data_IF_030757493838
#
_entry.id   IF_030757493838
#
_cell.length_a   1.000
_cell.length_b   1.000
_cell.length_c   1.000
_cell.angle_alpha   90.00
_cell.angle_beta   90.00
_cell.angle_gamma   90.00
#
_symmetry.space_group_name_H-M   'P 1'
#
loop_
_entity.id
_entity.type
_entity.pdbx_description
1 polymer ?
#
# COMPACT_ATOMS: atom_id res chain seq x y z
N UNK A 1 -14.57 -2.58 -8.84
CA UNK A 1 -15.86 -2.13 -9.86
C UNK A 1 -16.91 -2.90 -8.76
N UNK A 2 -18.35 -2.25 -8.45
CA UNK A 2 -19.78 -2.66 -8.12
C UNK A 2 -20.71 -2.48 -9.08
N UNK A 3 -21.13 -3.13 -9.60
CA UNK A 3 -20.57 -4.81 -9.64
C UNK A 3 -19.27 -5.20 -10.06
N UNK A 4 -18.56 -6.36 -9.26
CA UNK A 4 -17.36 -7.15 -9.76
C UNK A 4 -17.83 -7.59 -11.45
N UNK A 5 -16.94 -7.49 -12.23
CA UNK A 5 -16.59 -8.63 -13.18
C UNK A 5 -15.47 -9.28 -13.68
N UNK A 6 -16.04 -10.69 -14.26
CA UNK A 6 -14.87 -11.14 -14.56
C UNK A 6 -14.79 -11.41 -16.43
N UNK A 7 -14.07 -11.35 -17.01
CA UNK A 7 -13.89 -11.56 -18.40
C UNK A 7 -13.09 -13.14 -18.60
N UNK A 8 -14.24 -13.44 -19.19
CA UNK A 8 -13.96 -15.17 -19.17
C UNK A 8 -13.53 -15.15 -21.11
N UNK A 9 -12.44 -15.38 -21.35
CA UNK A 9 -12.47 -16.36 -22.57
C UNK A 9 -13.08 -17.49 -23.11
N UNK A 10 -13.74 -17.48 -24.12
CA UNK A 10 -14.46 -18.77 -25.00
C UNK A 10 -13.55 -19.64 -25.23
N UNK A 11 -12.39 -19.11 -25.11
CA UNK A 11 -11.25 -20.26 -25.94
C UNK A 11 -10.35 -21.53 -25.18
N UNK A 12 -10.53 -20.97 -23.81
CA UNK A 12 -9.87 -21.73 -22.54
C UNK A 12 -11.19 -22.80 -21.98
N UNK A 13 -10.23 -23.56 -21.37
CA UNK A 13 -10.44 -25.19 -20.61
C UNK A 13 -11.80 -24.66 -20.11
N UNK A 14 -12.49 -25.34 -19.63
CA UNK A 14 -13.84 -25.61 -18.76
C UNK A 14 -12.84 -25.15 -16.97
N UNK A 15 -12.04 -25.80 -16.91
CA UNK A 15 -11.17 -26.09 -16.01
C UNK A 15 -10.63 -24.38 -15.23
N UNK A 16 -9.85 -23.82 -16.89
CA UNK A 16 -8.91 -22.60 -16.92
C UNK A 16 -10.63 -21.40 -16.33
N UNK A 17 -11.36 -21.90 -16.85
CA UNK A 17 -12.87 -20.67 -16.93
C UNK A 17 -13.07 -20.36 -15.33
N UNK A 18 -13.70 -22.17 -14.78
CA UNK A 18 -13.61 -22.88 -13.48
C UNK A 18 -12.40 -21.57 -12.79
N UNK A 19 -11.09 -22.06 -12.75
CA UNK A 19 -10.27 -21.56 -11.60
C UNK A 19 -10.71 -19.77 -11.50
N UNK A 20 -10.38 -19.06 -13.22
CA UNK A 20 -10.49 -17.97 -12.96
C UNK A 20 -11.54 -17.25 -12.60
N UNK A 21 -12.81 -17.79 -12.11
CA UNK A 21 -14.19 -17.72 -11.41
C UNK A 21 -13.70 -17.56 -10.16
N UNK A 22 -13.27 -18.79 -9.57
CA UNK A 22 -13.20 -18.94 -8.31
C UNK A 22 -12.11 -18.27 -7.83
N UNK A 23 -11.28 -17.83 -8.33
CA UNK A 23 -10.08 -16.35 -7.72
C UNK A 23 -10.77 -15.14 -8.18
N UNK A 24 -10.95 -14.86 -8.71
CA UNK A 24 -12.03 -13.67 -8.90
C UNK A 24 -13.25 -13.38 -7.84
N UNK A 25 -13.88 -14.26 -7.27
CA UNK A 25 -14.44 -14.19 -6.11
C UNK A 25 -13.69 -14.12 -4.96
N UNK A 26 -12.63 -14.70 -4.48
CA UNK A 26 -11.79 -14.38 -3.56
C UNK A 26 -11.07 -12.93 -3.43
N UNK A 27 -11.13 -12.86 -4.79
CA UNK A 27 -9.91 -10.63 -5.02
C UNK A 27 -11.63 -9.77 -4.96
N UNK A 28 -12.54 -10.41 -4.86
CA UNK A 28 -14.27 -9.37 -4.44
C UNK A 28 -13.93 -9.90 -2.83
N UNK A 29 -14.32 -10.71 -2.72
CA UNK A 29 -13.63 -10.87 -1.09
C UNK A 29 -12.87 -9.67 -0.15
N UNK A 30 -11.49 -10.03 -0.96
CA UNK A 30 -10.58 -9.21 -0.55
C UNK A 30 -10.77 -7.72 -0.63
N UNK A 31 -11.13 -7.40 -1.67
CA UNK A 31 -11.33 -6.28 -1.77
C UNK A 31 -12.43 -5.58 -0.71
N UNK A 32 -13.54 -6.44 -0.74
CA UNK A 32 -15.01 -5.68 0.06
C UNK A 32 -14.30 -5.39 1.80
N UNK A 33 -13.63 -6.27 2.30
CA UNK A 33 -13.26 -6.67 3.49
C UNK A 33 -11.97 -5.85 3.97
N UNK A 34 -11.04 -5.80 3.03
CA UNK A 34 -9.48 -4.94 3.30
C UNK A 34 -10.00 -3.64 3.71
N UNK A 35 -9.50 -3.14 5.06
CA UNK A 35 -9.39 -1.44 4.76
C UNK A 35 -8.77 -0.05 3.92
N UNK A 36 -7.80 -1.21 3.22
CA UNK A 36 -7.30 -0.43 2.21
C UNK A 36 -8.03 0.00 1.10
N UNK A 37 -8.76 -0.69 0.53
CA UNK A 37 -9.93 -0.67 -0.35
C UNK A 37 -10.69 0.41 -0.12
N UNK A 38 -11.52 0.38 1.78
CA UNK A 38 -12.87 0.93 1.96
C UNK A 38 -12.49 2.59 1.56
N UNK A 39 -11.18 3.03 1.56
CA UNK A 39 -11.17 4.64 1.21
C UNK A 39 -11.43 4.57 -0.29
N UNK A 40 -11.46 3.70 -1.19
CA UNK A 40 -11.67 3.86 -2.83
C UNK A 40 -13.45 3.21 -3.25
N UNK A 41 -13.62 2.59 -2.35
CA UNK A 41 -15.47 2.42 -2.13
C UNK A 41 -16.25 2.80 -1.99
N UNK A 42 -16.07 3.94 -0.80
CA UNK A 42 -16.56 4.67 -0.03
C UNK A 42 -16.29 5.86 -0.78
N UNK A 43 -17.05 6.60 -1.67
CA UNK A 43 -17.19 7.94 -2.01
C UNK A 43 -16.39 8.71 -0.76
N UNK A 44 -15.94 10.25 -1.02
CA UNK A 44 -15.41 11.00 -0.13
C UNK A 44 -16.45 11.35 0.90
N UNK A 45 -17.86 10.84 0.68
CA UNK A 45 -19.33 11.18 1.20
C UNK A 45 -19.34 9.93 1.87
N UNK A 46 -19.00 9.37 3.16
CA UNK A 46 -19.64 8.34 3.68
C UNK A 46 -21.08 8.31 3.78
N UNK A 47 -21.76 9.34 3.63
CA UNK A 47 -23.09 9.57 3.80
C UNK A 47 -24.45 9.20 2.57
N UNK A 48 -23.83 8.87 1.85
CA UNK A 48 -24.85 8.34 0.35
C UNK A 48 -24.16 7.31 -0.64
N UNK A 49 -24.92 5.68 0.57
CA UNK A 49 -24.50 4.98 0.30
C UNK A 49 -24.78 4.36 -1.95
N UNK A 50 -25.02 5.31 -1.92
CA UNK A 50 -25.57 5.59 -3.22
C UNK A 50 -24.39 6.09 -4.73
N UNK A 51 -23.54 6.44 -3.90
CA UNK A 51 -22.25 6.94 -4.28
C UNK A 51 -20.72 6.00 -4.35
N UNK A 52 -21.50 5.23 -4.75
CA UNK A 52 -20.46 3.90 -5.05
C UNK A 52 -20.14 4.30 -6.71
N UNK A 53 -18.99 5.25 -7.45
CA UNK A 53 -18.80 5.47 -8.38
C UNK A 53 -17.86 4.00 -9.30
N UNK A 54 -19.14 4.30 -9.77
CA UNK A 54 -18.10 2.84 -10.81
C UNK A 54 -17.41 3.04 -11.50
N UNK A 55 -16.09 2.56 -11.12
CA UNK A 55 -14.58 3.09 -11.77
C UNK A 55 -14.72 2.99 -13.19
N UNK A 56 -15.22 1.78 -13.83
CA UNK A 56 -15.84 2.12 -15.13
C UNK A 56 -15.93 3.45 -15.70
N UNK A 57 -16.91 4.41 -15.16
CA UNK A 57 -17.82 5.35 -15.71
C UNK A 57 -16.54 6.48 -15.57
N UNK A 58 -15.87 6.49 -14.47
CA UNK A 58 -14.40 7.19 -14.10
C UNK A 58 -13.13 6.99 -15.20
N UNK A 59 -13.28 5.87 -15.37
CA UNK A 59 -12.16 5.78 -16.76
C UNK A 59 -12.46 6.15 -18.22
N UNK A 60 -13.97 5.90 -18.41
CA UNK A 60 -14.41 6.45 -19.59
C UNK A 60 -14.44 8.22 -19.64
N UNK A 61 -14.51 8.61 -18.09
CA UNK A 61 -14.06 9.79 -18.51
C UNK A 61 -13.00 10.50 -18.72
N UNK A 62 -12.11 9.61 -18.08
CA UNK A 62 -10.95 9.82 -18.06
C UNK A 62 -9.98 10.19 -19.64
N UNK A 63 -9.91 9.17 -20.50
CA UNK A 63 -10.34 8.71 -21.33
C UNK A 63 -10.77 9.82 -22.22
N UNK A 64 -11.50 10.41 -22.26
CA UNK A 64 -12.82 11.13 -22.64
C UNK A 64 -11.92 12.71 -22.76
N UNK A 65 -11.52 13.21 -21.52
CA UNK A 65 -10.69 13.92 -20.89
C UNK A 65 -9.44 14.02 -22.08
N UNK A 66 -8.72 12.89 -21.78
CA UNK A 66 -7.27 12.86 -22.69
C UNK A 66 -7.88 12.72 -23.88
N UNK A 67 -8.46 12.10 -24.76
CA UNK A 67 -8.97 12.21 -26.40
C UNK A 67 -8.85 13.79 -26.56
N UNK A 68 -9.58 14.06 -25.72
CA UNK A 68 -10.24 15.48 -26.13
C UNK A 68 -8.94 16.71 -26.55
N UNK A 69 -8.17 16.55 -25.19
CA UNK A 69 -7.11 17.27 -25.88
C UNK A 69 -6.39 17.01 -26.55
N UNK A 70 -5.85 15.50 -26.68
CA UNK A 70 -5.12 14.80 -28.27
C UNK A 70 -5.61 15.09 -29.43
N UNK A 71 -6.68 15.82 -29.33
CA UNK A 71 -7.53 16.22 -30.83
C UNK A 71 -7.68 17.28 -30.83
N UNK A 72 -6.92 18.23 -30.10
CA UNK A 72 -7.21 20.19 -30.51
C UNK A 72 -5.44 20.04 -29.91
N UNK A 73 -4.54 19.45 -29.10
CA UNK A 73 -3.43 20.34 -29.65
C UNK A 73 -2.09 19.22 -29.86
N UNK A 74 -2.61 18.03 -30.16
CA UNK A 74 -1.89 16.93 -30.69
C UNK A 74 -1.50 15.71 -30.07
N UNK A 75 -1.55 14.74 -30.47
CA UNK A 75 -1.81 13.30 -29.69
C UNK A 75 -0.06 13.43 -29.43
N UNK A 76 1.10 13.50 -29.57
CA UNK A 76 2.38 13.37 -29.64
C UNK A 76 2.96 14.55 -28.40
N UNK A 77 2.28 15.58 -27.89
CA UNK A 77 2.43 16.24 -27.25
C UNK A 77 1.83 16.33 -25.96
N UNK A 78 0.18 15.58 -25.48
CA UNK A 78 -0.45 14.78 -24.73
C UNK A 78 0.30 13.35 -24.32
N UNK A 79 0.30 12.93 -25.23
CA UNK A 79 1.48 11.26 -24.69
C UNK A 79 2.95 11.74 -23.83
N UNK A 80 4.13 12.78 -24.33
CA UNK A 80 4.89 12.69 -24.10
C UNK A 80 4.47 13.87 -22.37
N UNK A 81 3.22 14.44 -22.22
CA UNK A 81 3.35 15.14 -20.88
C UNK A 81 2.40 13.53 -19.85
N UNK A 82 1.82 12.81 -20.54
CA UNK A 82 1.25 11.63 -19.56
C UNK A 82 2.80 10.79 -19.11
N UNK A 83 3.53 11.13 -20.42
CA UNK A 83 4.64 10.02 -20.11
C UNK A 83 5.25 10.93 -18.65
N UNK A 84 5.69 11.74 -18.71
CA UNK A 84 6.06 12.70 -18.12
C UNK A 84 5.50 12.63 -16.88
N UNK A 85 3.97 12.80 -16.18
CA UNK A 85 3.30 12.55 -15.43
C UNK A 85 3.18 11.14 -14.25
N UNK A 86 3.00 10.09 -16.10
CA UNK A 86 3.19 8.63 -15.03
C UNK A 86 4.80 8.13 -14.55
N UNK A 87 5.85 9.37 -14.98
CA UNK A 87 7.16 9.28 -14.47
C UNK A 87 6.86 9.03 -12.64
N UNK A 88 5.76 9.84 -12.09
CA UNK A 88 5.79 10.13 -10.62
C UNK A 88 4.80 9.98 -10.28
N UNK A 89 4.40 8.94 -10.86
CA UNK A 89 2.98 8.33 -10.56
C UNK A 89 2.87 7.66 -9.37
N UNK A 90 4.29 6.95 -8.67
CA UNK A 90 4.51 6.51 -7.27
C UNK A 90 4.91 7.95 -5.86
N UNK A 91 5.09 9.18 -6.62
CA UNK A 91 4.93 9.87 -5.91
C UNK A 91 3.69 10.85 -5.21
N UNK A 92 2.60 9.93 -5.03
CA UNK A 92 1.15 10.35 -3.78
C UNK A 92 1.77 10.22 -2.18
N UNK A 93 0.96 10.61 -1.66
CA UNK A 93 0.44 10.04 -0.06
C UNK A 93 0.02 9.50 0.17
N UNK A 94 0.28 7.97 0.48
CA UNK A 94 -0.43 6.35 0.77
C UNK A 94 -1.13 6.91 2.19
N UNK A 95 -0.96 8.27 2.96
CA UNK A 95 -1.66 8.20 3.74
C UNK A 95 -2.59 9.41 3.84
N UNK A 96 -2.78 10.16 2.52
CA UNK A 96 -3.46 11.42 2.46
C UNK A 96 -4.98 10.93 2.48
N UNK A 97 -5.47 9.54 2.03
CA UNK A 97 -6.89 9.40 2.16
C UNK A 97 -7.36 8.79 3.07
N UNK A 98 -6.32 9.05 4.45
CA UNK A 98 -7.08 8.08 5.67
C UNK A 98 -6.76 9.50 6.70
N UNK A 99 -6.40 10.90 6.31
CA UNK A 99 -6.41 11.56 6.81
C UNK A 99 -7.40 12.40 6.85
N UNK A 100 -8.15 13.47 8.13
CA UNK A 100 -8.72 14.25 8.03
C UNK A 100 -9.03 15.40 7.31
N UNK A 101 -10.16 15.83 6.52
CA UNK A 101 -9.89 16.91 6.16
C UNK A 101 -9.64 17.97 6.13
N UNK A 102 -9.66 18.25 7.77
CA UNK A 102 -9.28 19.60 8.71
C UNK A 102 -7.83 19.55 8.35
N UNK A 103 -6.87 18.61 8.23
CA UNK A 103 -5.48 18.77 8.27
C UNK A 103 -4.59 18.83 6.92
N UNK A 104 -5.17 19.67 6.31
CA UNK A 104 -4.77 19.91 5.07
C UNK A 104 -3.97 21.18 5.67
N UNK A 105 -2.92 21.91 5.58
CA UNK A 105 -2.42 23.04 5.83
C UNK A 105 -3.20 24.05 5.15
N UNK A 106 -3.35 25.50 5.78
CA UNK A 106 -5.10 26.34 5.14
C UNK A 106 -3.64 26.95 3.74
N UNK A 107 -4.25 26.84 2.73
CA UNK A 107 -3.48 27.44 1.36
C UNK A 107 -2.98 28.87 2.23
N UNK A 108 -1.94 29.29 1.78
CA UNK A 108 -1.83 31.07 2.02
C UNK A 108 -2.64 32.03 1.59
N UNK A 109 -3.33 31.69 0.87
CA UNK A 109 -4.41 32.96 -0.30
C UNK A 109 -5.28 33.59 0.60
N UNK A 110 -5.39 33.58 2.28
CA UNK A 110 -5.61 34.27 3.11
C UNK A 110 -5.13 34.82 3.98
N UNK A 111 -3.98 35.75 3.63
CA UNK A 111 -3.26 36.48 4.89
C UNK A 111 -2.11 36.64 4.45
N UNK A 112 -1.73 37.84 3.21
CA UNK A 112 -0.92 38.69 3.00
C UNK A 112 -0.60 39.59 4.18
N UNK A 113 -0.41 39.23 4.95
CA UNK A 113 -0.55 40.09 6.68
C UNK A 113 1.66 40.16 6.51
N UNK A 114 1.51 41.75 5.90
CA UNK A 114 2.90 42.00 6.16
C UNK A 114 3.44 41.82 7.55
N UNK A 115 4.81 40.74 7.01
CA UNK A 115 5.18 40.21 8.15
C UNK A 115 5.95 41.02 8.98
N UNK A 116 5.70 41.88 10.60
CA UNK A 116 6.04 42.58 11.02
C UNK A 116 7.24 41.95 12.04
N UNK A 117 8.12 42.18 12.55
CA UNK A 117 9.57 41.03 12.82
C UNK A 117 9.04 41.04 14.21
N UNK A 118 8.52 40.01 14.73
CA UNK A 118 8.10 40.02 15.84
C UNK A 118 8.86 40.17 17.00
N UNK A 119 8.47 41.16 18.22
CA UNK A 119 9.46 41.21 19.49
C UNK A 119 9.36 40.51 19.80
N UNK A 120 10.81 40.36 20.44
CA UNK A 120 10.87 39.22 21.57
C UNK A 120 9.85 38.87 23.07
N UNK A 121 9.35 38.17 22.94
CA UNK A 121 8.51 38.40 24.01
C UNK A 121 9.27 37.96 25.59
N UNK A 122 9.67 38.97 26.05
CA UNK A 122 10.30 39.17 27.20
C UNK A 122 9.65 39.16 28.66
N UNK A 123 9.53 37.76 29.64
CA UNK A 123 9.04 38.14 30.69
C UNK A 123 8.94 39.15 31.60
N UNK A 124 7.20 39.12 32.13
CA UNK A 124 7.30 40.75 32.62
C UNK A 124 8.19 40.66 34.24
N UNK A 125 8.28 41.90 34.39
CA UNK A 125 9.40 42.13 34.82
C UNK A 125 8.60 42.99 36.00
N UNK A 126 8.28 43.40 37.19
CA UNK A 126 7.84 44.15 37.76
C UNK A 126 8.62 45.30 38.34
N UNK A 127 9.50 45.23 38.31
CA UNK A 127 10.70 46.11 38.89
C UNK A 127 12.43 45.74 37.71
N UNK A 128 12.70 47.14 37.51
CA UNK A 128 13.56 47.47 36.70
C UNK A 128 15.07 46.91 37.07
N UNK A 129 15.28 46.43 38.38
CA UNK A 129 16.46 45.63 38.52
C UNK A 129 16.34 44.15 38.63
N UNK A 130 15.43 43.71 38.43
CA UNK A 130 14.99 42.23 37.98
C UNK A 130 15.17 41.55 36.52
N UNK A 131 15.50 42.70 35.78
CA UNK A 131 14.82 42.60 34.14
C UNK A 131 16.27 41.21 33.96
N UNK A 132 17.54 41.96 33.97
CA UNK A 132 18.86 40.90 33.68
C UNK A 132 19.05 39.43 34.21
N UNK A 133 17.83 39.56 35.61
CA UNK A 133 17.85 38.31 36.23
C UNK A 133 16.69 37.22 35.44
N UNK A 134 15.45 37.99 34.82
CA UNK A 134 14.38 37.34 34.28
C UNK A 134 14.49 37.11 33.18
N UNK A 135 14.92 38.02 32.38
CA UNK A 135 15.57 38.31 30.97
C UNK A 135 16.99 37.91 30.77
N UNK A 136 17.87 37.04 30.84
CA UNK A 136 19.06 36.97 30.85
C UNK A 136 19.48 37.10 29.58
N UNK A 137 20.47 37.69 29.01
CA UNK A 137 20.97 38.23 28.09
C UNK A 137 21.14 36.68 26.92
N UNK A 138 21.30 35.80 27.59
CA UNK A 138 21.50 34.31 26.92
C UNK A 138 20.01 33.81 26.39
N UNK A 139 18.95 34.47 27.56
CA UNK A 139 17.86 33.54 27.07
C UNK A 139 16.94 34.68 25.97
N UNK A 140 17.52 35.68 25.90
CA UNK A 140 16.94 36.65 24.99
C UNK A 140 17.99 36.61 23.24
N UNK A 141 18.99 36.00 23.82
CA UNK A 141 19.63 35.37 22.03
C UNK A 141 18.80 33.96 21.99
N UNK A 142 18.79 33.37 22.80
CA UNK A 142 17.93 31.74 22.50
C UNK A 142 16.74 32.19 21.77
N UNK A 143 15.82 33.39 22.21
CA UNK A 143 14.48 33.49 21.70
C UNK A 143 14.60 34.32 20.46
N UNK A 144 15.47 35.12 20.21
CA UNK A 144 15.43 35.67 18.80
C UNK A 144 16.04 34.88 17.82
N UNK A 145 17.06 33.31 18.18
CA UNK A 145 17.81 32.47 17.14
C UNK A 145 16.66 31.77 16.73
N UNK A 146 15.57 31.54 18.11
CA UNK A 146 14.28 30.53 17.78
C UNK A 146 13.71 31.40 16.82
N UNK A 147 13.10 32.47 17.14
CA UNK A 147 12.45 33.22 16.04
C UNK A 147 12.92 33.31 14.56
N UNK A 148 14.32 33.96 14.45
CA UNK A 148 14.79 33.39 13.20
C UNK A 148 14.53 32.42 12.57
N UNK A 149 14.99 31.27 13.38
CA UNK A 149 14.50 30.12 12.42
C UNK A 149 13.24 29.58 12.08
N UNK A 150 12.20 30.25 12.82
CA UNK A 150 10.70 30.26 12.72
C UNK A 150 10.72 30.97 11.55
N UNK A 151 11.03 32.37 11.67
CA UNK A 151 10.89 33.11 10.39
C UNK A 151 11.87 32.75 8.97
N UNK A 152 12.68 32.12 9.01
CA UNK A 152 13.24 31.26 8.14
C UNK A 152 12.52 30.36 7.64
N UNK A 153 12.05 29.30 8.71
CA UNK A 153 11.09 28.30 8.24
C UNK A 153 9.48 28.40 7.60
N UNK A 154 9.32 29.62 8.04
CA UNK A 154 8.02 30.29 7.67
C UNK A 154 8.17 30.64 6.60
N UNK A 155 9.81 30.85 5.82
CA UNK A 155 9.62 31.69 4.13
C UNK A 155 10.22 30.56 3.32
N UNK A 156 10.07 28.73 3.58
CA UNK A 156 10.10 27.64 3.01
C UNK A 156 8.79 27.61 2.11
N UNK A 157 9.11 27.44 1.01
CA UNK A 157 7.90 26.99 0.02
C UNK A 157 8.41 25.25 -0.59
N UNK A 158 7.25 24.66 0.14
CA UNK A 158 6.04 24.45 1.10
C UNK A 158 5.96 24.58 2.38
N UNK A 159 5.70 25.45 3.27
CA UNK A 159 5.36 25.59 4.84
C UNK A 159 5.25 24.07 5.45
N UNK A 160 4.85 23.49 5.01
CA UNK A 160 5.20 21.61 5.63
C UNK A 160 5.44 21.20 4.18
N UNK A 161 6.31 20.02 4.51
CA UNK A 161 6.79 18.86 3.56
C UNK A 161 5.14 18.75 2.89
N UNK A 162 5.49 18.38 1.78
CA UNK A 162 4.28 17.58 0.85
C UNK A 162 4.58 16.39 0.66
N UNK A 163 4.75 15.17 0.86
CA UNK A 163 4.47 14.15 0.05
C UNK A 163 3.38 13.80 -1.17
N UNK A 164 2.40 14.35 -1.60
CA UNK A 164 1.64 13.78 -2.65
C UNK A 164 2.78 15.26 -3.70
N UNK A 165 3.14 14.62 -4.24
CA UNK A 165 4.00 15.55 -5.03
C UNK A 165 3.19 15.85 -6.59
N UNK A 166 2.04 14.93 -6.95
CA UNK A 166 1.40 15.31 -7.95
C UNK A 166 0.54 15.96 -7.42
N UNK A 167 -0.42 15.91 -6.60
CA UNK A 167 -1.15 17.20 -5.55
C UNK A 167 -0.16 18.31 -5.27
N UNK A 168 1.26 18.89 -4.65
CA UNK A 168 1.89 20.11 -5.23
C UNK A 168 1.85 20.42 -6.18
N UNK A 169 2.29 20.01 -7.10
CA UNK A 169 2.08 20.29 -8.86
C UNK A 169 0.69 20.38 -9.80
N UNK A 170 -0.33 20.15 -9.12
CA UNK A 170 -1.56 20.18 -9.51
C UNK A 170 -1.52 21.59 -8.96
N UNK A 171 -1.57 21.57 -7.28
CA UNK A 171 -1.82 23.57 -7.09
C UNK A 171 -0.92 24.43 -7.38
N UNK A 172 0.15 24.15 -7.38
CA UNK A 172 1.41 25.27 -7.78
C UNK A 172 1.93 25.25 -9.06
N UNK A 173 2.08 24.46 -9.96
CA UNK A 173 2.63 24.85 -10.88
C UNK A 173 1.89 25.24 -11.93
N UNK A 174 3.22 26.20 -12.67
CA UNK A 174 1.94 27.10 -13.91
C UNK A 174 1.57 26.24 -15.19
N UNK A 175 1.01 25.43 -14.73
CA UNK A 175 0.29 24.43 -15.64
C UNK A 175 -0.81 25.17 -16.63
N UNK A 176 -0.92 24.80 -17.82
CA UNK A 176 -2.04 25.44 -18.84
C UNK A 176 -3.16 24.39 -18.36
N UNK A 177 -4.34 24.66 -18.78
CA UNK A 177 -5.36 23.92 -18.64
C UNK A 177 -5.25 22.72 -19.19
N UNK A 178 -5.24 22.19 -19.87
CA UNK A 178 -5.38 21.02 -20.65
C UNK A 178 -4.15 19.88 -19.34
N UNK A 179 -2.74 20.30 -19.14
CA UNK A 179 -1.55 19.66 -18.58
C UNK A 179 -2.53 19.51 -17.26
N UNK A 180 -3.05 20.09 -16.71
CA UNK A 180 -3.70 20.14 -15.16
C UNK A 180 -5.20 19.13 -14.92
N UNK A 181 -5.58 19.09 -16.39
CA UNK A 181 -6.61 18.17 -16.47
C UNK A 181 -6.10 16.70 -17.05
N UNK A 182 -4.91 16.66 -17.30
CA UNK A 182 -4.44 14.93 -17.86
C UNK A 182 -3.52 14.90 -16.41
N UNK A 183 -3.27 15.50 -15.67
CA UNK A 183 -2.38 15.47 -14.60
C UNK A 183 -3.12 15.28 -13.40
N UNK A 184 -4.49 15.64 -13.39
CA UNK A 184 -5.19 15.28 -12.12
C UNK A 184 -6.04 13.98 -12.96
N UNK A 185 -5.81 13.55 -13.72
CA UNK A 185 -6.61 12.17 -14.40
C UNK A 185 -5.24 11.43 -13.87
N UNK A 186 -4.35 11.37 -14.10
CA UNK A 186 -2.94 10.76 -13.50
C UNK A 186 -3.11 10.57 -11.90
N UNK A 187 -2.96 11.56 -11.48
CA UNK A 187 -3.35 11.47 -9.92
C UNK A 187 -3.86 10.49 -9.48
N UNK A 188 -6.04 10.84 -10.14
CA UNK A 188 -6.56 9.96 -9.71
C UNK A 188 -6.42 8.68 -9.75
N UNK A 189 -5.92 8.12 -10.89
CA UNK A 189 -5.47 6.82 -11.57
C UNK A 189 -4.94 6.35 -10.31
N UNK A 190 -3.69 7.32 -10.00
CA UNK A 190 -2.86 6.22 -9.14
C UNK A 190 -3.57 6.37 -7.53
N UNK A 191 -4.48 7.28 -7.02
CA UNK A 191 -5.10 7.11 -5.75
C UNK A 191 -6.04 5.69 -5.83
N UNK A 192 -6.11 5.54 -6.91
CA UNK A 192 -7.52 4.13 -7.29
C UNK A 192 -6.50 2.90 -7.06
N UNK A 193 -5.41 2.71 -7.64
CA UNK A 193 -4.48 2.14 -7.77
C UNK A 193 -3.67 1.74 -6.40
N UNK A 194 -3.64 2.68 -5.47
CA UNK A 194 -3.04 2.63 -4.51
C UNK A 194 -3.18 1.23 -3.73
N UNK A 195 -4.19 0.70 -3.47
CA UNK A 195 -4.64 -0.21 -2.43
C UNK A 195 -4.39 -1.68 -3.12
N UNK A 196 -4.39 -1.59 -4.41
CA UNK A 196 -3.62 -2.92 -5.04
C UNK A 196 -2.19 -3.28 -4.75
N UNK A 197 -1.35 -1.71 -4.97
CA UNK A 197 0.02 -1.82 -4.38
C UNK A 197 0.65 -2.34 -3.21
N UNK A 198 -0.16 -1.69 -2.28
CA UNK A 198 0.11 -2.01 -0.74
C UNK A 198 -0.66 -3.11 -0.46
N UNK A 199 -1.14 -3.87 -1.35
CA UNK A 199 -2.27 -5.51 -1.00
C UNK A 199 -2.03 -6.29 -1.97
N UNK A 200 -0.19 -6.60 -2.50
CA UNK A 200 -0.23 -8.04 -3.98
C UNK A 200 0.11 -8.67 -3.31
N UNK A 201 0.64 -8.81 -2.98
CA UNK A 201 1.53 -10.15 -1.90
C UNK A 201 -0.03 -11.11 -1.50
N UNK A 202 -0.68 -9.83 -0.45
CA UNK A 202 -1.86 -10.67 0.43
C UNK A 202 -3.14 -10.75 -0.31
N UNK A 203 -3.13 -9.68 -1.95
CA UNK A 203 -4.41 -9.78 -2.35
C UNK A 203 -3.92 -11.68 -3.73
N UNK A 204 -3.05 -11.37 -4.04
CA UNK A 204 -2.60 -12.56 -4.82
C UNK A 204 -2.86 -14.08 -3.99
N UNK A 205 -2.19 -14.15 -3.00
CA UNK A 205 -1.77 -14.79 -2.07
C UNK A 205 -3.83 -15.54 -1.43
N UNK A 206 -4.50 -14.84 -1.17
CA UNK A 206 -5.70 -14.96 -0.81
C UNK A 206 -6.55 -15.11 -1.24
N UNK A 207 -6.60 -14.79 -2.75
CA UNK A 207 -7.28 -15.44 -4.13
C UNK A 207 -6.42 -16.93 -4.27
N UNK A 208 -5.22 -16.89 -4.05
CA UNK A 208 -4.86 -18.05 -4.49
C UNK A 208 -5.17 -19.11 -3.02
N UNK A 209 -5.19 -18.64 -2.10
CA UNK A 209 -5.41 -19.73 -0.62
C UNK A 209 -7.06 -20.02 -1.21
N UNK A 210 -8.08 -19.27 -1.59
CA UNK A 210 -9.78 -19.72 -1.27
C UNK A 210 -9.37 -20.53 -2.59
N UNK A 211 -8.77 -19.98 -4.21
CA UNK A 211 -9.54 -20.96 -5.76
C UNK A 211 -8.91 -22.31 -5.10
N UNK A 212 -7.83 -22.33 -4.49
CA UNK A 212 -6.99 -23.71 -4.21
C UNK A 212 -8.25 -24.07 -3.51
N UNK A 213 -8.82 -23.96 -2.29
CA UNK A 213 -9.86 -24.88 -1.52
C UNK A 213 -11.04 -25.21 -2.49
N UNK A 214 -11.62 -24.13 -3.11
CA UNK A 214 -12.82 -23.81 -3.52
C UNK A 214 -12.61 -25.15 -5.48
N UNK A 215 -11.66 -25.25 -5.44
CA UNK A 215 -11.52 -25.87 -7.10
C UNK A 215 -11.14 -27.49 -5.91
N UNK A 216 -10.42 -27.97 -5.50
CA UNK A 216 -9.91 -29.18 -4.59
C UNK A 216 -11.18 -29.81 -4.08
N UNK A 217 -12.34 -28.71 -3.34
CA UNK A 217 -12.84 -29.42 -2.39
C UNK A 217 -14.58 -29.51 -3.05
N UNK A 218 -14.64 -28.61 -4.14
CA UNK A 218 -16.15 -27.90 -4.32
C UNK A 218 -16.29 -28.42 -5.72
N UNK A 219 -15.23 -27.92 -6.70
CA UNK A 219 -15.57 -27.57 -8.22
C UNK A 219 -14.80 -28.52 -9.54
N UNK A 220 -13.41 -28.59 -8.87
CA UNK A 220 -13.38 -29.79 -9.91
C UNK A 220 -14.07 -31.24 -9.68
N UNK A 221 -13.92 -32.12 -10.68
CA UNK A 221 -14.13 -33.42 -11.38
C UNK A 221 -12.76 -34.25 -10.87
N UNK A 222 -13.09 -35.52 -10.39
CA UNK A 222 -11.83 -36.20 -10.31
C UNK A 222 -11.01 -36.08 -11.69
N UNK A 223 -11.51 -36.32 -12.70
CA UNK A 223 -10.52 -35.79 -14.57
C UNK A 223 -10.05 -34.69 -14.54
N UNK A 224 -10.54 -33.52 -13.43
CA UNK A 224 -10.01 -32.46 -13.81
C UNK A 224 -8.77 -31.72 -12.92
N UNK A 225 -8.72 -32.83 -11.95
CA UNK A 225 -8.05 -32.39 -10.81
C UNK A 225 -6.52 -32.07 -11.43
N UNK A 226 -6.26 -32.71 -12.38
CA UNK A 226 -4.58 -32.82 -12.59
C UNK A 226 -4.29 -31.78 -13.83
N UNK A 227 -5.42 -31.47 -14.66
CA UNK A 227 -5.13 -30.26 -15.54
C UNK A 227 -5.20 -29.02 -14.44
N UNK A 228 -6.00 -29.08 -13.46
CA UNK A 228 -6.00 -27.68 -12.65
C UNK A 228 -4.80 -27.84 -11.59
N UNK A 229 -4.25 -29.04 -11.42
CA UNK A 229 -2.93 -28.97 -10.52
C UNK A 229 -1.33 -28.37 -11.24
N UNK A 230 -1.56 -28.72 -12.95
CA UNK A 230 -0.69 -28.35 -13.89
C UNK A 230 -0.49 -26.51 -13.90
N UNK A 231 -1.78 -26.66 -13.99
CA UNK A 231 -2.08 -25.02 -13.97
C UNK A 231 -1.66 -24.14 -12.41
N UNK A 232 -1.82 -24.32 -11.55
CA UNK A 232 -1.62 -23.86 -10.28
C UNK A 232 0.23 -24.24 -10.02
N UNK A 233 0.76 -25.26 -10.43
CA UNK A 233 2.23 -25.38 -10.22
C UNK A 233 3.08 -24.24 -11.26
N UNK A 234 2.31 -24.24 -12.51
CA UNK A 234 2.92 -23.00 -13.54
C UNK A 234 2.83 -21.25 -12.82
N UNK A 235 1.27 -21.47 -11.90
CA UNK A 235 1.31 -20.09 -11.33
C UNK A 235 2.53 -19.60 -9.98
N UNK A 236 2.15 -21.24 -9.47
CA UNK A 236 3.05 -20.73 -7.87
C UNK A 236 4.90 -20.93 -8.35
N UNK A 237 4.97 -21.31 -9.86
CA UNK A 237 6.56 -21.37 -10.22
C UNK A 237 7.64 -20.20 -9.45
N UNK A 238 8.91 -20.85 -8.85
CA UNK A 238 9.43 -20.07 -8.91
C UNK A 238 10.61 -19.80 -9.10
N UNK A 239 11.62 -18.95 -9.76
CA UNK A 239 12.96 -18.55 -10.37
C UNK A 239 13.51 -17.91 -9.33
N UNK A 240 15.06 -18.75 -9.43
CA UNK A 240 16.27 -18.28 -8.25
C UNK A 240 16.16 -16.52 -8.67
N UNK A 241 16.51 -16.10 -7.04
CA UNK A 241 16.48 -13.98 -7.39
C UNK A 241 14.92 -13.18 -7.75
N UNK A 242 13.69 -14.26 -8.11
CA UNK A 242 12.51 -13.58 -8.22
C UNK A 242 11.71 -13.89 -7.24
N UNK A 243 10.95 -13.05 -6.22
CA UNK A 243 9.73 -13.53 -5.55
C UNK A 243 8.33 -13.52 -6.25
N UNK A 244 7.84 -14.85 -5.83
CA UNK A 244 6.71 -14.72 -6.45
C UNK A 244 5.78 -14.55 -5.44
N UNK A 245 4.82 -13.23 -5.72
CA UNK A 245 3.81 -12.89 -5.06
C UNK A 245 2.40 -13.95 -4.53
N UNK A 246 2.04 -14.50 -5.87
CA UNK A 246 1.33 -15.40 -5.16
C UNK A 246 1.81 -16.90 -4.45
N UNK A 247 3.07 -17.20 -5.02
CA UNK A 247 3.34 -18.51 -3.51
C UNK A 247 3.61 -17.80 -2.56
N UNK A 248 4.69 -16.71 -2.23
CA UNK A 248 4.48 -16.35 -0.69
C UNK A 248 3.46 -15.73 -0.06
N UNK A 249 2.31 -15.56 -0.47
CA UNK A 249 1.09 -15.52 0.11
C UNK A 249 -0.01 -16.37 0.41
N UNK A 250 0.39 -16.80 -0.72
CA UNK A 250 -0.60 -18.22 -0.36
C UNK A 250 -0.12 -19.08 0.99
N UNK A 251 1.17 -19.41 0.68
CA UNK A 251 2.21 -20.66 1.80
C UNK A 251 2.06 -19.59 2.87
N UNK A 252 2.35 -18.04 3.31
CA UNK A 252 2.19 -17.21 4.49
C UNK A 252 1.01 -17.29 4.78
N UNK A 253 -0.31 -17.66 4.04
CA UNK A 253 -1.91 -17.58 4.88
C UNK A 253 -1.74 -19.14 5.32
N UNK A 254 -1.01 -20.43 4.57
CA UNK A 254 -1.56 -21.54 5.08
C UNK A 254 -0.70 -21.68 6.65
N UNK A 255 0.56 -20.62 6.41
CA UNK A 255 1.18 -20.54 7.44
C UNK A 255 0.52 -19.89 8.84
N UNK A 256 -0.15 -19.03 8.76
CA UNK A 256 -0.71 -18.28 9.63
C UNK A 256 -1.86 -19.22 10.00
N UNK A 257 -2.77 -19.97 9.36
CA UNK A 257 -3.99 -20.89 10.19
C UNK A 257 -3.55 -22.05 10.33
N UNK A 258 -2.03 -22.49 9.81
CA UNK A 258 -1.54 -24.01 11.12
C UNK A 258 -1.47 -23.67 12.31
N UNK A 259 -0.44 -22.38 12.44
CA UNK A 259 0.09 -21.81 13.73
C UNK A 259 -0.86 -21.65 14.69
N UNK A 260 -1.78 -20.96 13.96
CA UNK A 260 -3.06 -20.50 14.87
C UNK A 260 -3.86 -22.04 15.27
N UNK A 261 -3.72 -22.46 14.58
CA UNK A 261 -4.46 -24.07 14.50
C UNK A 261 -3.50 -24.64 15.68
N UNK A 262 -2.40 -24.63 15.94
CA UNK A 262 -1.53 -25.57 16.80
C UNK A 262 -1.73 -24.48 18.33
N UNK A 263 -2.03 -23.27 18.11
CA UNK A 263 -1.94 -22.53 19.35
C UNK A 263 -0.65 -21.80 19.20
N UNK A 264 0.59 -21.63 18.77
CA UNK A 264 1.42 -21.73 18.28
C UNK A 264 1.75 -20.06 18.08
N UNK A 265 1.11 -19.18 19.43
CA UNK A 265 1.34 -17.96 19.35
C UNK A 265 0.73 -17.22 20.68
N UNK A 266 1.30 -15.99 21.13
CA UNK A 266 0.93 -15.60 22.49
C UNK A 266 1.90 -16.25 23.40
N UNK A 267 1.59 -15.06 24.50
CA UNK A 267 2.68 -15.33 25.37
C UNK A 267 3.59 -16.59 26.26
N UNK A 268 2.36 -18.10 26.21
CA UNK A 268 3.45 -19.24 26.39
C UNK A 268 4.20 -20.40 25.58
N UNK A 269 3.69 -19.55 24.60
CA UNK A 269 4.21 -19.66 23.53
C UNK A 269 5.46 -19.18 22.80
N UNK A 270 5.33 -17.74 23.55
CA UNK A 270 6.78 -16.94 23.10
C UNK A 270 7.86 -17.05 24.14
N UNK A 271 7.21 -17.57 25.78
CA UNK A 271 8.33 -17.45 26.31
C UNK A 271 8.69 -19.30 26.83
N UNK A 272 8.60 -19.90 25.84
CA UNK A 272 8.64 -21.20 25.91
C UNK A 272 10.34 -21.50 25.25
N UNK A 273 10.84 -21.38 25.99
CA UNK A 273 12.59 -22.05 25.57
C UNK A 273 12.72 -23.64 25.31
N UNK A 274 12.09 -24.53 25.85
CA UNK A 274 11.78 -26.24 25.82
C UNK A 274 11.65 -25.85 23.77
N UNK A 275 13.30 -26.30 22.89
CA UNK A 275 12.72 -26.68 21.57
C UNK A 275 12.09 -27.73 21.26
N UNK A 276 11.68 -29.47 22.17
CA UNK A 276 11.24 -30.55 22.13
C UNK A 276 9.71 -30.12 22.36
N UNK A 277 9.01 -29.14 23.41
CA UNK A 277 7.83 -29.06 23.35
C UNK A 277 7.17 -27.98 22.60
N UNK A 278 8.18 -26.82 21.79
CA UNK A 278 8.26 -26.37 20.58
C UNK A 278 7.41 -26.72 19.27
N UNK A 279 8.39 -27.51 19.23
CA UNK A 279 8.20 -28.78 17.65
C UNK A 279 7.18 -30.17 17.88
N UNK A 280 6.38 -30.29 19.11
CA UNK A 280 5.53 -30.77 19.18
C UNK A 280 4.66 -30.05 19.60
N UNK A 281 4.45 -28.59 19.48
CA UNK A 281 3.36 -27.86 20.44
C UNK A 281 2.05 -27.57 18.94
N UNK A 282 0.84 -28.24 19.54
CA UNK A 282 -0.36 -28.49 19.02
C UNK A 282 -1.63 -28.60 19.87
N UNK A 283 -2.03 -27.24 20.28
CA UNK A 283 -2.87 -27.58 21.47
C UNK A 283 -4.48 -27.06 20.97
N UNK A 284 -4.77 -27.20 19.47
CA UNK A 284 -5.88 -27.68 18.53
C UNK A 284 -6.74 -26.44 19.07
N UNK A 285 -6.10 -25.50 18.64
CA UNK A 285 -6.90 -24.10 19.02
C UNK A 285 -8.13 -23.98 18.03
N UNK A 286 -8.09 -24.55 16.87
CA UNK A 286 -8.73 -24.22 15.62
C UNK A 286 -8.65 -22.71 15.69
N UNK A 287 -8.61 -21.81 15.66
CA UNK A 287 -8.62 -20.77 15.69
C UNK A 287 -7.84 -20.09 14.20
N UNK A 288 -7.05 -20.76 13.24
CA UNK A 288 -6.23 -20.30 12.16
C UNK A 288 -7.57 -19.69 11.42
N UNK A 289 -8.79 -19.95 11.05
CA UNK A 289 -9.57 -19.60 9.93
C UNK A 289 -10.04 -18.21 10.48
N UNK A 290 -10.09 -17.92 11.55
CA UNK A 290 -10.59 -16.65 12.09
C UNK A 290 -9.22 -15.65 12.07
N UNK A 291 -8.36 -16.34 12.31
CA UNK A 291 -7.26 -15.14 11.96
C UNK A 291 -6.75 -14.80 10.72
N UNK A 292 -6.48 -15.32 9.56
CA UNK A 292 -6.54 -15.51 8.23
C UNK A 292 -7.38 -14.31 7.46
N UNK A 293 -9.01 -14.49 8.07
CA UNK A 293 -9.95 -13.00 8.02
C UNK A 293 -9.65 -11.97 8.01
N UNK A 294 -9.19 -11.82 10.10
CA UNK A 294 -8.96 -10.84 10.33
C UNK A 294 -7.49 -9.89 10.35
N UNK A 295 -6.56 -10.84 9.87
CA UNK A 295 -5.47 -10.78 8.33
C UNK A 295 -5.64 -10.35 7.56
N UNK A 296 -6.65 -10.72 7.10
CA UNK A 296 -7.33 -10.06 5.41
C UNK A 296 -7.69 -8.38 5.81
N UNK A 297 -8.50 -8.46 6.66
CA UNK A 297 -9.47 -6.94 7.27
C UNK A 297 -8.06 -6.07 7.29
N UNK A 298 -7.29 -6.06 7.85
CA UNK A 298 -6.31 -5.32 8.66
C UNK A 298 -4.95 -5.05 8.64
N UNK A 299 -4.56 -6.04 7.26
CA UNK A 299 -2.92 -5.60 7.20
C UNK A 299 -2.85 -5.19 5.42
N UNK A 300 -1.36 -4.71 5.04
CA UNK A 300 -1.03 -4.68 4.17
C UNK A 300 0.03 -5.44 3.79
N UNK A 301 0.52 -5.21 2.36
CA UNK A 301 1.55 -5.83 2.61
C UNK A 301 3.11 -6.00 3.37
N UNK A 302 3.01 -4.72 4.11
CA UNK A 302 4.36 -4.38 4.41
C UNK A 302 4.14 -5.31 6.00
N UNK A 303 2.74 -5.10 6.23
CA UNK A 303 2.93 -5.33 8.33
C UNK A 303 2.47 -6.62 8.03
N UNK A 304 1.95 -7.42 6.85
CA UNK A 304 1.61 -8.70 6.80
C UNK A 304 2.98 -9.79 6.49
N UNK A 305 4.12 -9.17 5.88
CA UNK A 305 5.51 -9.64 6.18
C UNK A 305 6.16 -9.63 7.46
N UNK A 306 6.28 -8.17 7.72
CA UNK A 306 6.88 -7.69 9.16
C UNK A 306 6.19 -8.75 10.52
N UNK A 307 5.08 -9.40 10.35
CA UNK A 307 4.30 -9.62 11.36
C UNK A 307 4.22 -11.58 11.71
N UNK A 308 4.36 -12.09 10.32
CA UNK A 308 4.03 -13.28 10.01
C UNK A 308 5.24 -13.94 9.15
N UNK A 309 6.07 -13.53 8.97
CA UNK A 309 7.31 -13.85 8.17
C UNK A 309 8.21 -14.51 9.27
N UNK A 310 8.25 -15.62 9.56
CA UNK A 310 9.50 -16.32 10.08
C UNK A 310 10.78 -16.88 10.22
N UNK A 311 11.85 -17.33 11.07
CA UNK A 311 12.60 -17.92 10.44
C UNK A 311 11.88 -19.36 10.25
N UNK A 312 11.51 -19.85 10.82
CA UNK A 312 10.88 -21.51 10.23
C UNK A 312 10.30 -21.45 8.54
N UNK A 313 9.63 -20.18 9.11
CA UNK A 313 8.88 -20.36 7.52
C UNK A 313 10.20 -20.08 6.22
N UNK A 314 10.73 -18.71 6.36
CA UNK A 314 12.09 -18.85 5.49
C UNK A 314 12.85 -20.23 5.09
N UNK A 315 12.91 -20.49 6.20
CA UNK A 315 13.51 -21.96 5.95
C UNK A 315 12.84 -22.76 5.07
N UNK A 316 11.91 -23.11 5.50
CA UNK A 316 10.89 -24.03 4.88
C UNK A 316 10.47 -23.66 3.44
N UNK A 317 10.59 -22.56 3.21
CA UNK A 317 9.94 -21.98 1.86
C UNK A 317 11.27 -21.82 0.77
N UNK A 318 12.48 -21.95 1.77
CA UNK A 318 13.58 -21.89 0.77
C UNK A 318 13.65 -20.91 0.35
N UNK A 319 13.26 -19.55 1.15
CA UNK A 319 13.45 -17.60 0.93
C UNK A 319 14.74 -17.70 0.96
N UNK A 320 15.90 -17.61 -0.02
CA UNK A 320 17.36 -17.20 0.55
C UNK A 320 17.69 -15.76 -0.35
N UNK A 321 18.85 -15.29 -0.12
CA UNK A 321 19.48 -14.61 -0.43
C UNK A 321 20.09 -15.30 -2.13
N UNK A 322 20.21 -14.12 -2.95
CA UNK A 322 20.61 -15.19 -4.24
C UNK A 322 21.74 -13.99 -4.79
N UNK A 323 22.90 -14.44 -5.23
CA UNK A 323 24.03 -13.61 -5.79
C UNK A 323 24.31 -14.03 -7.28
N UNK A 324 24.35 -13.40 -8.33
CA UNK A 324 24.34 -14.01 -9.42
C UNK A 324 26.44 -13.97 -9.28
N UNK A 325 26.55 -15.26 -9.69
CA UNK A 325 28.10 -15.46 -9.91
C UNK A 325 28.36 -15.70 -11.78
N UNK A 326 29.51 -14.85 -11.71
CA UNK A 326 28.94 -13.84 -13.17
C UNK A 326 30.40 -15.19 -13.92
N UNK A 327 31.28 -16.33 -12.70
CA UNK A 327 32.42 -17.07 -13.87
C UNK A 327 31.43 -18.24 -13.81
N UNK A 328 30.24 -18.27 -13.41
CA UNK A 328 29.75 -20.27 -14.18
C UNK A 328 28.24 -19.44 -14.24
N UNK A 329 27.78 -17.74 -14.62
CA UNK A 329 26.79 -17.86 -15.14
C UNK A 329 25.54 -18.02 -14.78
N UNK A 330 25.11 -18.52 -13.35
CA UNK A 330 24.27 -18.72 -12.65
C UNK A 330 23.99 -18.44 -11.54
N UNK A 331 22.91 -17.95 -10.93
CA UNK A 331 22.50 -17.74 -9.45
C UNK A 331 22.93 -18.42 -8.24
N UNK A 332 23.67 -18.59 -7.44
CA UNK A 332 24.03 -18.98 -6.38
C UNK A 332 23.75 -18.70 -5.35
N UNK A 333 22.92 -19.73 -4.34
CA UNK A 333 22.71 -19.07 -2.58
C UNK A 333 23.86 -18.31 -2.13
N UNK A 334 23.56 -16.74 -1.62
CA UNK A 334 24.72 -16.34 -1.09
C UNK A 334 24.41 -16.45 0.53
N UNK A 335 23.20 -15.92 0.82
CA UNK A 335 22.95 -16.67 2.38
C UNK A 335 21.66 -17.18 2.83
N UNK A 336 21.04 -17.95 3.48
CA UNK A 336 20.68 -18.58 4.15
C UNK A 336 19.93 -17.81 5.42
N UNK A 337 20.64 -16.68 5.98
CA UNK A 337 20.74 -15.96 7.21
C UNK A 337 19.23 -15.57 7.34
N UNK A 338 18.17 -15.10 7.87
CA UNK A 338 17.08 -14.42 8.13
C UNK A 338 16.90 -13.07 8.38
N UNK A 339 17.94 -12.66 8.73
CA UNK A 339 18.29 -10.92 8.66
C UNK A 339 18.67 -10.74 6.98
N UNK A 340 19.16 -11.40 6.32
CA UNK A 340 19.63 -11.23 5.12
C UNK A 340 19.11 -11.30 4.13
N UNK A 341 17.92 -12.15 3.95
CA UNK A 341 17.12 -12.76 3.27
C UNK A 341 15.46 -11.43 3.15
#
# INVERSE_FOLDING_TARGET
NNPAIAYLLEGNSMVDQKLVMAHVYAHVDFFKNNFCFQMTSQGRDARDASDVRKWIDAMANHGAIVRKWANRIGIEKVEQFIDACLSLENLIDPQKPFLPKDFSPKSSDDEQEEVETPEVPLLRVDREYMESFINPDEFVEAQKKKLADEAEQALRFPVAPERDVLGFLLENAPLQRWERECLAVVRAEAYYFLPQMQTKIMNEGWASYWHSRLMTENICDASEIVDYADRCASVLATTPGQLNPYKLGIELFRHIEDRWNKGQFGKEWDDCDDWELRRHWDRRTELGREKIFEVRSLYNDVTFIDEFLTEDFVLDQKLYSFGYNERNSRWEIESRQFNEV
#
